data_IF_609178066270
#
_entry.id   IF_609178066270
#
_cell.length_a   1.000
_cell.length_b   1.000
_cell.length_c   1.000
_cell.angle_alpha   90.00
_cell.angle_beta   90.00
_cell.angle_gamma   90.00
#
_symmetry.space_group_name_H-M   'P 1'
#
loop_
_entity.id
_entity.type
_entity.pdbx_description
1 polymer ?
#
# COMPACT_ATOMS: atom_id res chain seq x y z
N UNK A 1 -3.57 24.80 -1.81
CA UNK A 1 -3.94 24.78 -0.44
C UNK A 1 -2.80 23.13 0.36
N UNK A 2 -3.28 22.16 -0.65
CA UNK A 2 -2.51 20.80 -0.30
C UNK A 2 -0.86 21.02 -0.38
N UNK A 3 -0.34 22.52 -0.89
CA UNK A 3 0.83 22.90 -0.72
C UNK A 3 1.29 22.97 0.74
N UNK A 4 0.13 23.28 1.82
CA UNK A 4 0.44 24.03 2.86
C UNK A 4 0.08 22.73 4.07
N UNK A 5 -0.49 21.80 3.86
CA UNK A 5 -0.59 20.85 4.70
C UNK A 5 0.37 19.49 4.05
N UNK A 6 0.85 19.52 2.96
CA UNK A 6 1.37 18.29 2.38
C UNK A 6 2.67 18.03 3.10
N UNK A 7 3.76 19.68 2.87
CA UNK A 7 4.90 19.56 3.66
C UNK A 7 4.43 19.30 5.31
N UNK A 8 3.23 19.38 5.63
CA UNK A 8 3.67 19.37 6.92
C UNK A 8 3.65 17.75 7.51
N UNK A 9 2.58 17.12 6.68
CA UNK A 9 2.48 15.39 6.95
C UNK A 9 3.88 14.83 6.23
N UNK A 10 4.42 15.48 5.71
CA UNK A 10 5.71 15.05 5.16
C UNK A 10 6.77 15.19 6.17
N UNK A 11 6.57 16.48 6.72
CA UNK A 11 7.84 16.90 8.04
C UNK A 11 7.45 15.92 9.30
N UNK A 12 6.01 15.89 9.51
CA UNK A 12 6.23 14.72 10.71
C UNK A 12 6.32 13.43 10.35
N UNK A 13 6.11 12.71 9.00
CA UNK A 13 6.63 11.67 8.59
C UNK A 13 8.09 11.37 9.07
N UNK A 14 8.80 12.23 8.47
CA UNK A 14 10.49 12.06 8.21
C UNK A 14 10.82 12.51 10.01
N UNK A 15 10.13 13.17 10.79
CA UNK A 15 10.27 12.97 12.03
C UNK A 15 9.63 11.76 12.98
N UNK A 16 9.32 10.72 12.49
CA UNK A 16 8.58 9.71 12.51
C UNK A 16 9.33 8.66 11.96
N UNK A 17 10.35 8.27 11.29
CA UNK A 17 10.88 7.52 11.09
C UNK A 17 12.23 7.92 11.59
N UNK A 18 12.63 8.89 12.05
CA UNK A 18 13.77 9.59 13.02
C UNK A 18 13.49 8.96 14.05
N UNK A 19 12.73 8.85 15.21
CA UNK A 19 12.22 8.44 16.54
C UNK A 19 12.18 7.43 16.40
N UNK A 20 11.52 6.45 15.16
CA UNK A 20 11.11 5.23 14.95
C UNK A 20 12.63 4.44 15.09
N UNK A 21 13.41 4.68 14.24
CA UNK A 21 15.08 4.10 14.12
C UNK A 21 15.89 4.55 15.42
N UNK A 22 15.55 5.38 15.76
CA UNK A 22 16.09 5.82 17.46
C UNK A 22 17.07 6.70 16.67
N UNK A 23 17.15 8.10 15.42
CA UNK A 23 18.09 8.28 14.97
C UNK A 23 19.32 7.62 14.32
N UNK A 24 19.09 6.65 14.09
CA UNK A 24 20.41 5.60 13.83
C UNK A 24 20.06 5.52 12.00
N UNK A 25 18.84 4.91 11.86
CA UNK A 25 18.83 4.22 10.44
C UNK A 25 17.87 5.55 10.08
N UNK A 26 18.28 6.56 9.39
CA UNK A 26 17.14 7.39 8.38
C UNK A 26 17.68 7.89 7.32
N UNK A 27 16.94 8.53 6.26
CA UNK A 27 17.64 8.72 4.50
C UNK A 27 17.24 10.46 4.17
N UNK A 28 16.33 10.79 5.52
CA UNK A 28 15.98 12.00 5.31
C UNK A 28 16.23 12.97 6.60
N UNK A 29 16.28 14.49 6.43
CA UNK A 29 16.42 15.57 7.01
C UNK A 29 15.64 16.53 6.71
N UNK A 30 14.86 17.13 7.95
CA UNK A 30 14.11 18.20 7.91
C UNK A 30 15.14 19.75 7.82
N UNK A 31 14.83 20.73 6.88
CA UNK A 31 16.07 21.55 6.67
C UNK A 31 14.69 22.90 7.62
N UNK A 32 14.52 23.06 8.94
CA UNK A 32 13.69 24.21 9.11
C UNK A 32 14.51 25.52 8.87
N UNK A 33 15.19 25.96 8.48
CA UNK A 33 15.80 27.22 7.74
C UNK A 33 15.19 27.40 6.37
N UNK A 34 15.52 26.22 5.46
CA UNK A 34 14.61 26.22 4.13
C UNK A 34 13.31 25.63 4.33
N UNK A 35 12.38 25.17 5.03
CA UNK A 35 10.97 24.83 5.20
C UNK A 35 10.92 23.54 4.12
N UNK A 36 12.17 22.39 3.88
CA UNK A 36 12.29 21.50 2.86
C UNK A 36 12.77 20.60 3.54
N UNK A 37 12.41 19.00 3.10
CA UNK A 37 13.18 17.86 2.87
C UNK A 37 14.35 17.65 2.62
N UNK A 38 15.47 17.32 2.98
CA UNK A 38 16.95 17.50 2.57
C UNK A 38 17.00 15.83 2.47
N UNK A 39 17.74 15.38 1.06
CA UNK A 39 18.31 13.95 1.16
C UNK A 39 19.86 13.93 2.20
N UNK A 40 19.92 13.04 3.18
CA UNK A 40 21.47 12.74 3.93
C UNK A 40 22.61 12.55 2.58
N UNK A 41 23.38 13.35 3.01
CA UNK A 41 24.24 12.70 2.21
C UNK A 41 25.22 11.05 2.19
N UNK A 42 25.02 10.89 1.10
CA UNK A 42 26.12 9.21 0.78
C UNK A 42 26.93 9.07 2.13
N UNK A 43 27.91 9.80 2.44
CA UNK A 43 29.18 10.11 3.58
C UNK A 43 28.41 10.11 5.31
N UNK A 44 27.15 10.74 5.04
CA UNK A 44 26.38 10.58 6.52
C UNK A 44 26.35 9.46 6.95
N UNK A 45 26.86 8.67 8.25
CA UNK A 45 26.42 8.04 9.28
C UNK A 45 25.17 7.38 8.84
N UNK A 46 23.91 7.95 9.25
CA UNK A 46 22.85 7.36 9.11
C UNK A 46 22.10 7.11 7.77
N UNK A 47 22.40 7.87 6.63
CA UNK A 47 22.51 7.02 5.80
C UNK A 47 22.74 5.49 5.18
N UNK A 48 24.20 5.59 5.75
CA UNK A 48 25.11 4.56 5.43
C UNK A 48 24.06 3.37 6.57
N UNK A 49 23.55 3.60 7.57
CA UNK A 49 22.98 2.95 8.36
C UNK A 49 21.58 2.38 8.00
N UNK A 50 20.72 2.95 7.13
CA UNK A 50 20.05 2.85 6.39
C UNK A 50 20.26 2.10 5.59
N UNK A 51 20.66 2.00 4.81
CA UNK A 51 21.51 1.01 3.39
C UNK A 51 22.12 -0.27 4.33
N UNK A 52 22.72 -0.46 5.40
CA UNK A 52 23.00 -1.18 6.09
C UNK A 52 21.57 -2.16 6.63
N UNK A 53 20.38 -1.35 7.09
CA UNK A 53 19.17 -1.78 7.81
C UNK A 53 18.55 -2.47 6.84
N UNK A 54 18.26 -1.66 5.09
CA UNK A 54 17.93 -2.43 3.96
C UNK A 54 18.47 -3.61 3.52
N UNK A 55 19.77 -3.62 3.86
CA UNK A 55 20.39 -5.30 3.59
C UNK A 55 20.04 -6.11 4.35
N UNK A 56 19.88 -5.47 6.01
CA UNK A 56 20.01 -6.42 7.16
C UNK A 56 18.09 -6.91 6.75
N UNK A 57 17.39 -6.24 6.82
CA UNK A 57 15.98 -6.57 6.12
C UNK A 57 15.88 -7.67 5.28
N UNK A 58 16.28 -7.63 4.10
CA UNK A 58 16.58 -8.12 3.01
C UNK A 58 17.18 -9.76 3.19
N UNK A 59 18.49 -9.64 4.00
CA UNK A 59 18.92 -10.52 4.34
C UNK A 59 18.87 -11.74 5.51
N UNK A 60 18.33 -10.85 6.61
CA UNK A 60 17.70 -11.75 7.99
C UNK A 60 16.79 -11.50 7.98
N UNK A 61 15.73 -10.31 7.83
CA UNK A 61 14.63 -10.23 8.28
C UNK A 61 13.67 -11.34 7.88
N UNK A 62 13.37 -10.58 6.43
CA UNK A 62 12.82 -11.80 5.37
C UNK A 62 12.94 -12.74 5.16
N UNK A 63 14.17 -13.50 5.10
CA UNK A 63 14.31 -15.17 5.46
C UNK A 63 13.79 -15.88 6.72
N UNK A 64 13.83 -15.06 7.76
CA UNK A 64 13.22 -15.58 9.63
C UNK A 64 11.79 -15.81 8.72
N UNK A 65 11.12 -14.21 8.76
CA UNK A 65 9.53 -14.60 8.37
C UNK A 65 8.89 -15.46 7.73
N UNK A 66 9.85 -15.56 6.23
CA UNK A 66 9.63 -16.64 5.45
C UNK A 66 9.72 -18.11 5.81
N UNK A 67 10.68 -18.55 6.50
CA UNK A 67 10.92 -19.73 7.15
C UNK A 67 10.09 -20.28 8.24
N UNK A 68 9.96 -18.68 9.63
CA UNK A 68 8.92 -19.84 9.75
C UNK A 68 7.47 -19.31 9.72
N UNK A 69 7.07 -18.58 8.49
CA UNK A 69 6.08 -18.89 7.74
C UNK A 69 5.53 -20.20 7.01
N UNK A 70 6.77 -20.74 6.29
CA UNK A 70 6.64 -21.61 6.17
C UNK A 70 6.43 -23.26 6.81
N UNK A 71 6.96 -22.72 8.36
CA UNK A 71 6.74 -23.52 9.37
C UNK A 71 5.98 -23.86 10.27
N UNK A 72 5.05 -22.55 10.21
CA UNK A 72 3.59 -22.53 10.66
C UNK A 72 2.85 -23.21 9.82
N UNK A 73 2.85 -23.22 8.09
CA UNK A 73 2.15 -24.36 7.70
C UNK A 73 2.11 -25.20 7.49
N UNK A 74 3.46 -26.12 7.65
CA UNK A 74 3.88 -27.16 8.14
C UNK A 74 3.16 -28.32 9.08
N UNK A 75 2.80 -27.34 9.79
CA UNK A 75 2.66 -27.64 11.38
C UNK A 75 1.51 -28.07 11.57
N UNK A 76 1.20 -29.18 12.42
CA UNK A 76 0.03 -29.70 12.60
C UNK A 76 -1.02 -28.53 13.48
N UNK A 77 -2.69 -28.15 13.11
CA UNK A 77 -3.27 -27.15 13.36
C UNK A 77 -3.77 -26.97 14.95
N UNK A 78 -3.21 -28.04 15.69
CA UNK A 78 -3.44 -28.04 16.97
C UNK A 78 -2.55 -27.75 17.92
N UNK A 79 -1.10 -27.34 17.38
CA UNK A 79 -0.43 -26.73 17.87
C UNK A 79 0.39 -25.48 18.03
N UNK A 80 -0.15 -24.63 16.98
CA UNK A 80 -0.21 -22.97 16.95
C UNK A 80 -1.40 -22.17 17.32
N UNK A 81 -1.60 -20.97 18.39
CA UNK A 81 -2.51 -20.23 18.62
C UNK A 81 -2.44 -19.65 17.33
N UNK A 82 -3.82 -19.03 16.91
CA UNK A 82 -4.10 -18.24 15.73
C UNK A 82 -4.01 -16.87 15.64
N UNK A 83 -3.28 -16.19 17.11
CA UNK A 83 -2.42 -15.08 16.95
C UNK A 83 -1.27 -15.42 16.52
N UNK A 84 -0.48 -16.49 16.69
CA UNK A 84 0.99 -16.58 15.92
C UNK A 84 0.85 -16.77 14.47
N UNK A 85 0.16 -17.53 14.16
CA UNK A 85 -0.50 -17.77 12.39
C UNK A 85 -0.59 -16.26 11.76
N UNK A 86 -1.42 -15.33 12.37
CA UNK A 86 -2.28 -14.31 11.84
C UNK A 86 -0.70 -12.76 11.98
N UNK A 87 -0.05 -13.27 13.07
CA UNK A 87 1.15 -12.12 13.37
C UNK A 87 2.01 -12.60 12.26
N UNK A 88 2.58 -14.02 12.01
CA UNK A 88 3.54 -14.28 11.04
C UNK A 88 2.97 -13.92 9.67
N UNK A 89 1.42 -14.17 8.77
CA UNK A 89 1.12 -13.50 7.89
C UNK A 89 1.20 -12.35 7.38
N UNK A 90 0.52 -11.33 8.50
CA UNK A 90 0.87 -9.94 8.22
C UNK A 90 1.76 -9.54 8.41
N UNK A 91 3.08 -9.98 9.42
CA UNK A 91 4.21 -9.46 9.35
C UNK A 91 5.13 -9.80 8.07
N UNK A 92 4.65 -11.22 7.36
CA UNK A 92 5.29 -11.33 5.76
C UNK A 92 4.67 -10.37 4.58
N UNK A 93 3.55 -10.47 4.57
CA UNK A 93 3.06 -9.61 3.48
C UNK A 93 3.40 -7.95 3.90
N UNK A 94 3.93 -7.87 5.03
CA UNK A 94 4.22 -6.05 5.11
C UNK A 94 5.49 -5.83 4.92
N UNK A 95 6.09 -7.12 5.41
CA UNK A 95 8.19 -7.20 4.31
C UNK A 95 7.90 -7.03 3.07
N UNK A 96 7.31 -7.73 2.28
CA UNK A 96 6.92 -7.98 1.20
C UNK A 96 6.29 -6.86 0.49
N UNK A 97 5.68 -5.79 0.91
CA UNK A 97 5.09 -4.73 0.54
C UNK A 97 6.13 -3.58 0.69
N UNK A 98 6.39 -3.47 2.10
CA UNK A 98 7.50 -2.44 2.23
C UNK A 98 9.53 -2.93 1.50
N UNK A 99 9.42 -3.61 1.38
CA UNK A 99 11.12 -3.93 0.98
C UNK A 99 11.62 -3.37 -0.33
N UNK A 100 10.75 -3.67 -1.18
CA UNK A 100 11.09 -2.86 -2.58
C UNK A 100 11.04 -1.37 -2.45
N UNK A 101 10.48 -1.16 -1.26
CA UNK A 101 10.36 1.06 -1.09
C UNK A 101 11.72 0.93 -0.17
N UNK A 102 12.54 -0.21 0.54
CA UNK A 102 13.31 0.21 1.05
C UNK A 102 14.68 0.21 0.21
N UNK A 103 14.78 -0.80 -0.46
CA UNK A 103 15.28 -0.69 -1.88
C UNK A 103 15.68 0.61 -2.84
N UNK A 104 14.42 1.06 -3.13
CA UNK A 104 14.35 2.32 -3.93
C UNK A 104 15.12 3.96 -3.06
N UNK A 105 14.61 3.65 -1.95
CA UNK A 105 15.04 4.72 -0.83
C UNK A 105 16.50 4.49 -0.41
N UNK A 106 17.23 3.37 -0.21
CA UNK A 106 18.56 2.95 -0.02
C UNK A 106 19.40 3.59 -1.31
N UNK A 107 18.77 4.07 -2.61
CA UNK A 107 19.96 4.36 -3.46
C UNK A 107 19.89 6.02 -3.49
N UNK A 108 21.06 6.60 -3.68
CA UNK A 108 20.95 7.74 -3.89
C UNK A 108 20.24 8.84 -4.80
N UNK A 109 20.45 7.95 -5.95
CA UNK A 109 19.72 9.22 -7.19
C UNK A 109 18.18 8.72 -7.06
N UNK A 110 18.01 7.99 -6.20
CA UNK A 110 16.31 7.15 -6.86
C UNK A 110 15.89 8.22 -5.51
N UNK A 111 16.40 8.79 -3.97
CA UNK A 111 16.04 9.75 -3.21
C UNK A 111 15.67 10.67 -3.51
N UNK A 112 17.16 11.46 -4.07
CA UNK A 112 17.15 12.65 -4.87
C UNK A 112 15.79 12.92 -6.27
N UNK A 113 15.29 11.99 -6.88
CA UNK A 113 14.26 12.37 -7.62
C UNK A 113 13.56 11.92 -7.06
N UNK A 114 12.62 11.20 -6.01
CA UNK A 114 11.67 11.14 -4.91
C UNK A 114 11.41 12.45 -4.30
N UNK A 115 12.40 13.24 -3.98
CA UNK A 115 12.12 14.37 -3.25
C UNK A 115 12.03 15.88 -4.11
N UNK A 116 12.79 15.30 -5.05
CA UNK A 116 12.82 16.49 -6.04
C UNK A 116 11.18 16.62 -6.68
N UNK A 117 10.95 15.46 -6.99
CA UNK A 117 8.94 14.74 -7.90
C UNK A 117 8.08 16.01 -6.86
N UNK A 118 8.39 15.12 -4.80
CA UNK A 118 7.45 15.99 -4.42
C UNK A 118 7.78 17.07 -4.24
N UNK A 119 8.78 18.27 -4.14
CA UNK A 119 8.73 19.39 -4.31
C UNK A 119 8.06 20.22 -5.47
N UNK A 120 8.22 19.71 -6.83
CA UNK A 120 8.06 19.93 -7.90
C UNK A 120 6.01 19.66 -8.19
N UNK A 121 5.65 18.74 -7.41
CA UNK A 121 4.21 18.60 -7.00
C UNK A 121 3.76 20.17 -6.22
N UNK A 122 4.26 19.61 -5.26
CA UNK A 122 4.08 21.15 -4.37
C UNK A 122 4.16 22.64 -4.68
N UNK A 123 5.22 22.67 -5.62
CA UNK A 123 5.09 24.02 -6.27
C UNK A 123 4.25 24.40 -7.10
N UNK A 124 3.93 22.98 -7.83
CA UNK A 124 2.84 22.91 -8.64
C UNK A 124 1.39 23.23 -8.48
N UNK A 125 1.21 22.94 -7.31
CA UNK A 125 -0.05 23.47 -6.79
C UNK A 125 0.01 24.79 -5.77
N UNK A 126 1.14 25.03 -5.31
CA UNK A 126 1.04 26.59 -5.23
C UNK A 126 0.88 27.29 -6.35
N UNK A 127 1.74 27.10 -7.61
CA UNK A 127 1.36 27.82 -8.54
C UNK A 127 0.20 28.25 -8.53
N UNK A 128 -0.80 27.00 -9.39
CA UNK A 128 -2.25 27.05 -9.62
C UNK A 128 -3.23 27.41 -8.13
N UNK A 129 -2.55 27.70 -6.95
CA UNK A 129 -2.86 28.52 -6.12
C UNK A 129 -3.29 29.72 -6.24
N UNK A 130 -1.96 30.46 -6.36
CA UNK A 130 -1.72 31.47 -6.74
C UNK A 130 -2.20 32.50 -7.98
N UNK A 131 -2.29 31.17 -8.94
CA UNK A 131 -3.22 31.87 -10.60
C UNK A 131 -4.62 31.50 -10.21
N UNK A 132 -4.86 31.34 -9.27
CA UNK A 132 -6.49 30.81 -9.08
C UNK A 132 -7.30 31.47 -7.62
N UNK A 133 -6.28 32.22 -6.90
CA UNK A 133 -6.70 32.61 -5.67
C UNK A 133 -8.11 33.29 -5.52
N UNK A 134 -8.56 33.98 -6.34
CA UNK A 134 -9.39 35.04 -6.25
C UNK A 134 -10.70 34.51 -6.82
N UNK A 135 -10.95 32.60 -7.24
CA UNK A 135 -11.80 32.11 -8.27
C UNK A 135 -12.05 30.96 -7.48
N UNK A 136 -11.39 30.86 -6.25
CA UNK A 136 -11.94 29.84 -5.29
C UNK A 136 -13.26 29.44 -4.72
N UNK A 137 -14.06 28.45 -5.41
CA UNK A 137 -15.67 28.18 -4.82
C UNK A 137 -15.58 27.89 -3.03
N UNK A 138 -16.91 28.58 -2.71
CA UNK A 138 -16.94 27.57 -0.80
C UNK A 138 -16.72 26.97 -1.04
N UNK A 139 -17.33 25.79 -1.64
CA UNK A 139 -17.55 24.12 -2.54
C UNK A 139 -16.58 23.30 -2.20
N UNK A 140 -15.27 23.51 -2.44
CA UNK A 140 -13.99 23.25 -2.70
C UNK A 140 -13.11 23.32 -1.45
N UNK A 141 -13.31 24.54 -0.09
CA UNK A 141 -13.00 24.11 1.02
C UNK A 141 -13.54 23.05 1.66
N UNK A 142 -14.70 22.93 1.65
CA UNK A 142 -15.28 21.51 2.41
C UNK A 142 -14.62 20.46 2.14
N UNK A 143 -14.84 20.12 0.81
CA UNK A 143 -13.87 18.63 0.36
C UNK A 143 -12.21 18.51 0.48
N UNK A 144 -11.54 19.73 0.63
CA UNK A 144 -10.05 19.19 1.91
C UNK A 144 -10.03 19.32 2.49
N UNK A 145 -11.31 20.15 3.78
CA UNK A 145 -11.42 19.85 4.71
C UNK A 145 -11.28 18.33 5.12
N UNK A 146 -11.67 17.76 4.56
CA UNK A 146 -12.56 16.46 4.68
C UNK A 146 -11.19 15.71 4.47
N UNK A 147 -10.54 15.98 3.63
CA UNK A 147 -9.15 15.14 2.83
C UNK A 147 -8.18 15.62 4.11
N UNK A 148 -7.57 16.69 4.77
CA UNK A 148 -7.15 16.98 5.93
C UNK A 148 -7.05 16.52 7.09
N UNK A 149 -8.47 16.56 7.47
CA UNK A 149 -8.98 15.40 8.37
C UNK A 149 -8.40 14.18 8.20
N UNK A 150 -8.75 13.27 7.34
CA UNK A 150 -8.46 12.16 6.92
C UNK A 150 -6.67 11.84 7.09
N UNK A 151 -6.18 12.53 6.54
CA UNK A 151 -4.38 12.95 6.19
C UNK A 151 -3.84 12.95 7.98
N UNK A 152 -4.44 13.58 8.89
CA UNK A 152 -4.22 14.36 9.84
C UNK A 152 -4.53 13.25 11.25
N UNK A 153 -5.43 11.94 10.89
CA UNK A 153 -5.81 10.97 11.52
C UNK A 153 -5.04 9.97 11.02
N UNK A 154 -4.58 9.99 9.77
CA UNK A 154 -3.71 8.67 8.74
C UNK A 154 -2.17 8.88 9.93
N UNK A 155 -1.72 10.23 9.79
CA UNK A 155 -0.74 11.10 10.52
C UNK A 155 -0.13 10.71 11.88
N UNK A 156 -1.25 10.58 12.34
CA UNK A 156 -1.72 10.40 13.77
C UNK A 156 -1.35 8.93 14.45
N UNK A 157 -2.34 8.33 13.44
CA UNK A 157 -2.39 6.74 13.72
C UNK A 157 -0.84 5.97 13.59
N UNK A 158 -0.19 6.60 12.12
CA UNK A 158 1.33 6.24 11.86
C UNK A 158 1.82 6.80 12.75
N UNK A 159 2.01 7.85 13.40
CA UNK A 159 3.12 8.33 13.97
C UNK A 159 3.59 7.93 15.66
N UNK A 160 2.06 7.76 16.34
CA UNK A 160 1.60 7.49 17.26
C UNK A 160 1.28 5.99 17.79
N UNK A 161 -0.19 5.81 17.15
CA UNK A 161 -0.28 4.45 17.35
C UNK A 161 -0.29 3.37 17.21
N UNK A 162 0.99 3.17 15.93
CA UNK A 162 1.17 1.84 15.21
C UNK A 162 2.38 1.88 15.96
N UNK A 163 3.68 3.12 16.41
CA UNK A 163 4.58 2.41 17.13
C UNK A 163 4.22 1.50 18.55
N UNK A 164 2.83 1.94 19.47
CA UNK A 164 2.53 1.45 20.57
C UNK A 164 2.24 -0.46 20.35
N UNK A 165 0.93 -0.18 19.37
CA UNK A 165 0.95 -1.96 18.28
C UNK A 165 1.95 -2.88 18.30
N UNK A 166 2.94 -2.06 16.80
CA UNK A 166 4.26 -2.71 17.12
C UNK A 166 4.94 -3.49 17.70
N UNK A 167 5.50 -2.72 18.98
CA UNK A 167 5.83 -3.06 20.17
C UNK A 167 5.29 -3.41 20.51
N UNK A 168 3.92 -3.71 21.08
CA UNK A 168 3.59 -4.82 22.36
C UNK A 168 3.03 -6.00 21.03
N UNK A 169 3.49 -6.00 19.93
CA UNK A 169 3.56 -7.75 18.94
C UNK A 169 4.42 -7.46 19.06
N UNK A 170 5.47 -7.05 18.90
CA UNK A 170 6.90 -7.75 19.13
C UNK A 170 7.21 -7.87 20.35
N UNK A 171 6.92 -7.71 21.39
CA UNK A 171 7.40 -8.31 23.04
C UNK A 171 6.16 -9.57 23.07
N UNK A 172 5.42 -10.14 22.29
CA UNK A 172 4.52 -11.05 22.67
C UNK A 172 5.33 -12.57 22.45
N UNK A 173 5.07 -13.49 22.92
CA UNK A 173 5.38 -14.49 22.49
C UNK A 173 4.95 -15.19 21.72
N UNK A 174 3.88 -14.88 20.87
CA UNK A 174 3.52 -15.28 19.33
C UNK A 174 3.95 -14.36 18.15
N UNK A 175 5.22 -13.53 18.56
CA UNK A 175 6.58 -13.02 17.45
C UNK A 175 6.84 -14.33 16.72
N UNK A 176 6.83 -14.32 15.44
CA UNK A 176 7.45 -14.71 14.13
C UNK A 176 9.23 -15.42 14.58
N UNK A 177 9.62 -14.27 14.83
CA UNK A 177 11.20 -14.36 15.05
C UNK A 177 11.65 -15.28 16.53
N UNK A 178 10.64 -14.67 17.59
CA UNK A 178 11.19 -15.76 18.87
C UNK A 178 10.66 -17.28 18.49
N UNK A 179 9.29 -17.99 17.77
CA UNK A 179 9.25 -19.03 17.40
C UNK A 179 10.40 -19.77 16.86
N UNK A 180 11.19 -18.88 15.65
CA UNK A 180 12.00 -19.30 14.83
C UNK A 180 13.26 -19.44 15.85
N UNK A 181 13.58 -18.53 16.73
CA UNK A 181 14.83 -18.81 17.76
C UNK A 181 14.75 -20.17 18.61
N UNK A 182 13.60 -20.61 18.95
CA UNK A 182 13.51 -21.59 19.78
C UNK A 182 13.32 -23.06 18.97
N UNK A 183 13.16 -22.75 17.43
CA UNK A 183 12.89 -23.87 16.83
C UNK A 183 14.62 -24.16 16.34
N UNK A 184 14.91 -23.22 15.99
CA UNK A 184 16.41 -23.29 15.16
C UNK A 184 17.31 -23.82 16.62
N UNK A 185 17.58 -23.50 17.67
CA UNK A 185 18.25 -23.76 18.59
C UNK A 185 17.86 -24.89 19.47
N UNK A 186 16.59 -25.37 19.45
CA UNK A 186 15.75 -26.64 20.20
C UNK A 186 15.82 -26.12 21.43
N UNK A 187 15.66 -25.18 22.06
CA UNK A 187 15.84 -24.60 23.58
C UNK A 187 13.96 -23.78 23.62
N UNK A 188 13.93 -24.60 25.13
CA UNK A 188 12.35 -24.60 25.89
C UNK A 188 11.94 -23.08 25.82
N UNK A 189 12.65 -22.38 26.29
CA UNK A 189 12.49 -20.62 26.06
C UNK A 189 13.96 -19.79 26.19
N UNK A 190 13.80 -18.97 25.70
CA UNK A 190 14.72 -17.60 25.29
C UNK A 190 14.83 -17.15 27.01
N UNK A 191 16.29 -17.06 26.96
CA UNK A 191 16.27 -15.82 28.56
C UNK A 191 15.91 -14.22 27.86
N UNK A 192 15.73 -13.75 29.27
CA UNK A 192 14.53 -12.22 29.21
C UNK A 192 15.56 -11.66 28.41
N UNK A 193 16.74 -11.60 28.50
CA UNK A 193 17.76 -10.47 28.04
C UNK A 193 17.93 -10.47 26.84
N UNK A 194 17.98 -11.65 25.90
CA UNK A 194 17.49 -11.97 24.93
C UNK A 194 16.67 -11.78 23.65
N UNK A 195 15.47 -11.84 24.65
CA UNK A 195 14.00 -11.51 24.51
C UNK A 195 13.56 -10.07 24.01
N UNK A 196 14.29 -9.23 25.31
CA UNK A 196 14.25 -7.65 25.57
C UNK A 196 15.03 -7.31 24.27
N UNK A 197 16.18 -7.91 23.83
CA UNK A 197 17.17 -7.27 22.69
C UNK A 197 16.17 -7.62 21.45
N UNK A 198 15.95 -8.86 20.92
CA UNK A 198 14.65 -9.30 19.74
C UNK A 198 13.77 -8.44 19.66
N UNK A 199 12.91 -8.06 20.58
CA UNK A 199 11.79 -7.50 20.86
C UNK A 199 11.91 -6.29 19.89
N UNK A 200 13.01 -5.35 20.95
CA UNK A 200 13.34 -3.97 20.63
C UNK A 200 13.80 -4.03 18.61
N UNK A 201 14.65 -4.89 18.43
CA UNK A 201 15.17 -5.06 17.12
C UNK A 201 13.66 -5.00 16.52
N UNK A 202 13.00 -6.08 16.52
CA UNK A 202 11.91 -6.39 15.67
C UNK A 202 10.97 -4.97 15.85
N UNK A 203 10.66 -4.22 17.08
CA UNK A 203 9.88 -3.10 17.16
C UNK A 203 10.35 -2.32 16.44
N UNK A 204 11.80 -1.69 16.40
CA UNK A 204 12.44 -0.71 15.44
C UNK A 204 12.14 -1.17 14.15
N UNK A 205 12.53 -2.11 13.74
CA UNK A 205 12.19 -2.96 12.00
C UNK A 205 11.11 -2.27 11.79
N UNK A 206 9.85 -3.37 12.11
CA UNK A 206 8.74 -2.86 11.82
C UNK A 206 7.90 -1.45 12.15
N UNK A 207 8.63 -0.82 12.73
CA UNK A 207 8.44 0.96 12.92
C UNK A 207 8.64 1.76 12.23
N UNK A 208 10.11 1.45 11.58
CA UNK A 208 10.70 2.17 10.40
C UNK A 208 9.85 1.59 9.05
N UNK A 209 9.54 0.39 9.17
CA UNK A 209 8.91 -0.43 7.75
C UNK A 209 7.42 0.51 7.43
N UNK A 210 6.52 0.97 8.63
CA UNK A 210 5.04 1.13 8.52
C UNK A 210 5.69 3.06 8.39
N UNK A 211 6.34 3.87 8.96
CA UNK A 211 6.96 5.21 8.35
C UNK A 211 7.38 5.17 6.88
N UNK A 212 7.94 4.71 6.42
CA UNK A 212 8.63 4.20 5.07
C UNK A 212 7.25 3.94 4.14
N UNK A 213 6.40 2.98 4.70
CA UNK A 213 5.29 2.70 3.35
C UNK A 213 4.65 4.27 3.38
N UNK A 214 4.31 4.55 4.65
CA UNK A 214 3.37 5.57 4.98
C UNK A 214 4.18 6.50 4.15
N UNK A 215 5.38 7.43 4.31
CA UNK A 215 5.74 7.90 3.30
C UNK A 215 5.85 8.16 1.81
N UNK A 216 5.81 7.00 1.08
CA UNK A 216 5.39 6.35 -0.19
C UNK A 216 4.19 6.48 -0.52
N UNK A 217 3.09 6.15 0.37
CA UNK A 217 1.96 6.34 0.23
C UNK A 217 1.06 8.01 0.19
N UNK A 218 1.83 8.65 0.76
CA UNK A 218 1.46 10.04 1.27
C UNK A 218 2.11 10.53 0.22
N UNK A 219 3.19 10.21 -0.47
CA UNK A 219 3.52 11.07 -1.73
C UNK A 219 2.80 10.61 -2.96
N UNK A 220 2.35 9.52 -3.01
CA UNK A 220 1.05 8.83 -4.05
C UNK A 220 -0.03 9.31 -4.16
N UNK A 221 -0.42 9.64 -2.64
CA UNK A 221 -1.70 10.68 -2.82
C UNK A 221 -1.67 11.75 -3.11
N UNK A 222 -0.98 12.11 -2.56
CA UNK A 222 -0.55 14.03 -2.64
C UNK A 222 -0.29 14.22 -4.26
N UNK A 223 0.28 13.61 -4.93
CA UNK A 223 0.24 13.46 -6.36
C UNK A 223 -1.39 13.56 -7.35
N UNK A 224 -2.09 12.19 -6.60
CA UNK A 224 -3.18 11.93 -7.19
C UNK A 224 -4.44 12.84 -6.89
N UNK A 225 -4.49 13.47 -5.31
CA UNK A 225 -5.11 14.48 -4.87
C UNK A 225 -5.00 16.07 -5.75
N UNK A 226 -3.45 16.20 -5.95
CA UNK A 226 -3.69 17.66 -6.38
C UNK A 226 -4.02 17.57 -8.17
N UNK A 227 -3.87 16.29 -8.95
CA UNK A 227 -4.35 16.28 -9.84
C UNK A 227 -5.98 16.07 -9.95
N UNK A 228 -6.57 15.28 -9.42
CA UNK A 228 -8.25 15.26 -8.72
C UNK A 228 -8.18 16.69 -8.73
N UNK A 229 -8.02 17.46 -7.82
CA UNK A 229 -8.64 18.91 -7.50
C UNK A 229 -8.50 20.28 -8.41
N UNK A 230 -7.03 19.81 -9.08
CA UNK A 230 -7.12 21.00 -10.04
C UNK A 230 -7.96 20.78 -11.51
N UNK A 231 -7.55 19.40 -11.86
CA UNK A 231 -8.47 18.79 -12.76
C UNK A 231 -9.59 19.31 -13.23
N UNK A 232 -10.63 19.12 -11.41
CA UNK A 232 -12.01 19.79 -11.09
C UNK A 232 -12.45 21.39 -11.44
N UNK A 233 -11.59 21.55 -10.88
CA UNK A 233 -11.56 23.36 -11.27
C UNK A 233 -11.58 23.71 -12.48
N UNK A 234 -10.65 23.20 -13.23
CA UNK A 234 -10.80 23.54 -14.57
C UNK A 234 -11.85 23.56 -15.59
N UNK A 235 -12.83 22.29 -15.14
CA UNK A 235 -14.25 22.21 -15.56
C UNK A 235 -14.73 22.98 -15.19
N UNK A 236 -15.27 23.40 -13.61
CA UNK A 236 -15.86 24.59 -13.09
C UNK A 236 -16.24 25.95 -13.56
N UNK A 237 -14.75 26.37 -14.64
CA UNK A 237 -14.03 27.61 -14.33
C UNK A 237 -13.93 27.90 -16.18
N UNK A 238 -14.66 29.04 -16.14
CA UNK A 238 -14.09 29.36 -17.66
C UNK A 238 -12.82 30.49 -17.58
N UNK A 239 -11.81 29.70 -18.13
CA UNK A 239 -10.32 30.66 -18.06
C UNK A 239 -10.35 30.90 -19.74
N UNK A 240 -8.90 31.97 -20.02
CA UNK A 240 -8.70 32.54 -21.50
C UNK A 240 -8.00 31.32 -21.78
N UNK A 241 -8.55 30.80 -23.20
CA UNK A 241 -8.23 29.63 -23.92
C UNK A 241 -6.49 29.23 -23.66
N UNK A 242 -5.34 30.25 -23.98
CA UNK A 242 -3.77 29.92 -23.58
C UNK A 242 -3.78 29.75 -21.95
N UNK A 243 -4.50 30.16 -21.02
CA UNK A 243 -4.19 29.78 -19.41
C UNK A 243 -4.76 28.65 -19.37
N UNK A 244 -5.65 28.19 -19.91
CA UNK A 244 -6.31 26.64 -19.97
C UNK A 244 -5.14 25.74 -20.06
N UNK A 245 -5.07 26.07 -21.64
CA UNK A 245 -4.37 25.43 -22.16
C UNK A 245 -2.50 25.16 -21.22
N UNK A 246 -2.20 26.22 -20.45
CA UNK A 246 -0.85 26.40 -20.00
C UNK A 246 -1.07 25.56 -18.39
N UNK A 247 -2.11 25.86 -17.62
CA UNK A 247 -2.35 24.95 -16.71
C UNK A 247 -2.78 23.35 -17.12
N UNK A 248 -3.57 22.93 -18.13
CA UNK A 248 -3.42 21.74 -18.75
C UNK A 248 -2.14 21.36 -18.67
N UNK A 249 -0.97 21.57 -19.16
CA UNK A 249 0.45 21.03 -19.77
C UNK A 249 1.04 21.12 -18.56
N UNK A 250 0.73 21.96 -17.34
CA UNK A 250 1.19 21.74 -15.50
C UNK A 250 0.93 20.69 -15.25
N UNK A 251 -0.27 20.80 -15.00
CA UNK A 251 -0.68 19.24 -14.81
C UNK A 251 -0.49 17.92 -15.49
N UNK A 252 -0.49 17.98 -16.82
CA UNK A 252 0.57 16.84 -17.76
C UNK A 252 1.62 16.51 -17.46
N UNK A 253 2.55 17.80 -17.12
CA UNK A 253 3.88 17.16 -16.13
C UNK A 253 4.10 16.59 -14.84
N UNK A 254 3.12 16.99 -14.16
CA UNK A 254 2.67 16.88 -12.54
C UNK A 254 2.00 15.23 -12.71
N UNK A 255 1.28 14.87 -13.83
CA UNK A 255 0.77 12.96 -13.80
C UNK A 255 2.16 12.15 -14.71
N UNK A 256 3.21 12.72 -15.52
CA UNK A 256 4.07 12.02 -16.10
C UNK A 256 5.19 12.03 -14.41
N UNK A 257 5.27 12.88 -14.18
CA UNK A 257 6.32 13.04 -12.66
C UNK A 257 5.54 11.43 -11.46
N UNK A 258 4.34 11.96 -11.38
CA UNK A 258 4.06 10.85 -10.78
C UNK A 258 3.77 9.40 -10.77
N UNK A 259 3.67 9.42 -11.97
CA UNK A 259 3.45 8.39 -12.69
C UNK A 259 5.46 7.33 -12.78
N UNK A 260 5.89 8.36 -13.55
CA UNK A 260 6.93 7.66 -12.96
C UNK A 260 7.63 7.29 -11.53
N UNK A 261 7.02 7.88 -10.73
CA UNK A 261 7.82 7.51 -9.52
C UNK A 261 6.96 6.05 -8.69
N UNK A 262 5.51 6.28 -8.93
CA UNK A 262 5.01 5.41 -8.73
C UNK A 262 5.16 4.22 -9.17
N UNK A 263 5.90 4.16 -11.01
CA UNK A 263 6.18 3.14 -11.32
C UNK A 263 7.69 2.70 -10.62
N UNK A 264 8.66 3.28 -10.25
CA UNK A 264 9.91 3.14 -9.61
C UNK A 264 9.91 2.32 -8.14
N UNK A 265 8.53 3.18 -7.85
CA UNK A 265 7.94 2.31 -6.14
C UNK A 265 7.47 0.48 -6.62
N UNK A 266 7.60 0.26 -7.63
CA UNK A 266 6.53 -1.10 -7.59
C UNK A 266 5.41 -1.41 -7.19
N UNK A 267 5.41 -1.38 -5.52
CA UNK A 267 4.45 -1.64 -4.55
C UNK A 267 3.54 -0.81 -5.31
N UNK A 268 3.05 0.47 -5.61
CA UNK A 268 1.92 1.05 -5.95
C UNK A 268 1.33 0.47 -7.39
N UNK A 269 2.32 0.05 -7.99
CA UNK A 269 1.58 -0.85 -9.13
C UNK A 269 0.86 -2.35 -8.94
N UNK A 270 1.57 -2.58 -7.50
CA UNK A 270 1.05 -3.93 -7.17
C UNK A 270 -0.46 -3.47 -6.53
N UNK A 271 -0.31 -2.73 -6.01
CA UNK A 271 -1.52 -2.63 -5.07
C UNK A 271 -3.01 -3.14 -4.42
N UNK A 272 -3.06 -3.21 -6.03
CA UNK A 272 -4.94 -3.93 -6.33
C UNK A 272 -4.24 -5.68 -5.51
N UNK A 273 -3.40 -6.16 -5.96
CA UNK A 273 -2.62 -7.65 -6.11
C UNK A 273 -2.57 -8.03 -4.14
N UNK A 274 -2.30 -7.07 -3.35
CA UNK A 274 -1.81 -6.62 -1.83
C UNK A 274 -3.29 -6.32 -1.69
N UNK A 275 -4.19 -5.50 -1.85
CA UNK A 275 -5.52 -5.48 -1.19
C UNK A 275 -6.22 -6.54 -1.39
N UNK A 276 -6.09 -7.33 -2.66
CA UNK A 276 -6.61 -8.67 -2.52
C UNK A 276 -6.02 -9.56 -1.44
N UNK A 277 -4.82 -9.98 -1.57
CA UNK A 277 -4.12 -10.67 -0.37
C UNK A 277 -4.11 -10.58 0.82
N UNK A 278 -4.29 -8.84 0.94
CA UNK A 278 -4.88 -8.81 2.50
C UNK A 278 -6.22 -9.19 2.63
N UNK A 279 -6.82 -8.51 2.04
CA UNK A 279 -8.37 -8.91 2.35
C UNK A 279 -8.86 -10.24 2.57
N UNK A 280 -8.13 -11.02 1.43
CA UNK A 280 -8.40 -12.81 1.81
C UNK A 280 -7.60 -13.15 2.93
N UNK A 281 -6.74 -12.65 3.59
CA UNK A 281 -6.17 -13.09 4.58
C UNK A 281 -6.72 -12.80 5.58
N UNK A 282 -7.28 -11.13 5.87
CA UNK A 282 -8.28 -10.99 6.86
C UNK A 282 -9.40 -11.41 6.86
N UNK A 283 -9.94 -12.17 6.02
CA UNK A 283 -11.13 -12.40 5.70
C UNK A 283 -10.98 -13.83 6.39
N UNK A 284 -10.61 -14.49 6.15
CA UNK A 284 -9.84 -15.86 6.18
C UNK A 284 -9.65 -15.96 7.83
N UNK A 285 -9.00 -15.31 8.23
CA UNK A 285 -8.57 -15.03 9.57
C UNK A 285 -9.71 -15.23 10.34
N UNK A 286 -10.92 -13.69 10.03
CA UNK A 286 -11.74 -13.47 10.83
C UNK A 286 -12.75 -14.82 11.25
N UNK A 287 -13.03 -15.32 9.58
CA UNK A 287 -14.18 -16.48 9.71
C UNK A 287 -13.61 -17.84 10.70
N UNK A 288 -12.35 -18.09 10.72
CA UNK A 288 -11.69 -18.95 11.61
C UNK A 288 -11.79 -18.74 12.65
N UNK A 289 -12.53 -17.57 13.20
CA UNK A 289 -12.29 -17.08 14.77
C UNK A 289 -13.67 -17.72 15.47
N UNK A 290 -14.47 -17.86 14.50
CA UNK A 290 -16.27 -17.73 15.06
C UNK A 290 -16.38 -19.41 14.40
N UNK A 291 -15.19 -20.26 13.73
CA UNK A 291 -15.59 -21.53 13.48
C UNK A 291 -15.80 -22.33 14.77
N UNK A 292 -16.31 -23.65 14.96
CA UNK A 292 -16.72 -24.35 16.17
C UNK A 292 -15.16 -25.29 16.42
N UNK A 293 -14.97 -24.24 17.66
CA UNK A 293 -13.31 -25.41 18.33
C UNK A 293 -12.66 -24.44 18.69
N UNK A 294 -12.55 -23.38 17.91
CA UNK A 294 -11.42 -22.10 18.04
C UNK A 294 -12.19 -21.01 19.22
N UNK A 295 -10.23 -21.33 20.20
CA UNK A 295 -10.82 -20.25 20.77
C UNK A 295 -10.91 -18.64 20.02
N UNK A 296 -11.66 -17.62 20.15
CA UNK A 296 -11.80 -16.51 19.66
C UNK A 296 -10.70 -15.62 20.19
N UNK A 297 -10.15 -15.00 19.67
CA UNK A 297 -9.10 -14.00 19.73
C UNK A 297 -9.35 -12.93 19.75
N UNK A 298 -9.38 -11.75 20.76
CA UNK A 298 -10.15 -10.56 20.35
C UNK A 298 -9.08 -9.46 19.33
N UNK A 299 -7.89 -9.89 19.53
CA UNK A 299 -6.64 -9.35 18.74
C UNK A 299 -7.16 -9.36 17.45
N UNK A 300 -7.10 -10.84 16.89
CA UNK A 300 -7.03 -11.15 15.71
C UNK A 300 -8.48 -11.04 15.26
N UNK A 301 -10.00 -10.92 15.46
CA UNK A 301 -10.71 -10.17 15.13
C UNK A 301 -10.91 -8.79 15.14
N UNK A 302 -10.36 -8.08 15.96
CA UNK A 302 -10.15 -6.51 16.17
C UNK A 302 -9.38 -5.70 14.30
N UNK A 303 -8.25 -6.88 14.27
CA UNK A 303 -7.07 -6.69 13.09
C UNK A 303 -7.89 -7.24 11.88
N UNK A 304 -8.03 -8.45 11.70
CA UNK A 304 -9.49 -8.92 10.41
C UNK A 304 -10.61 -7.52 10.51
N UNK A 305 -11.15 -7.64 11.26
CA UNK A 305 -12.15 -6.49 11.35
C UNK A 305 -12.37 -4.79 10.26
N UNK A 306 -10.44 -4.11 11.12
CA UNK A 306 -10.10 -3.04 10.62
C UNK A 306 -9.54 -3.29 9.47
N UNK A 307 -8.81 -4.29 8.90
CA UNK A 307 -8.23 -4.39 7.64
C UNK A 307 -8.98 -4.99 6.66
N UNK A 308 -9.62 -5.35 6.54
CA UNK A 308 -10.99 -5.59 5.65
C UNK A 308 -11.38 -3.94 5.00
N UNK A 309 -12.09 -3.06 5.67
CA UNK A 309 -12.49 -2.16 5.48
C UNK A 309 -11.15 -1.01 4.75
N UNK A 310 -9.84 -1.54 5.83
CA UNK A 310 -9.13 -0.48 5.23
C UNK A 310 -8.43 -0.71 4.14
N UNK A 311 -8.59 -1.79 3.69
CA UNK A 311 -8.13 -2.09 2.33
C UNK A 311 -8.91 -2.39 1.50
N UNK A 312 -9.99 -2.43 1.30
CA UNK A 312 -11.11 -2.03 0.57
C UNK A 312 -11.28 -0.46 -0.17
N UNK A 313 -11.16 0.31 1.51
CA UNK A 313 -10.86 2.00 1.46
C UNK A 313 -9.49 2.34 0.74
N UNK A 314 -8.30 1.90 0.91
CA UNK A 314 -7.47 2.10 0.17
C UNK A 314 -7.86 1.82 -1.36
N UNK A 315 -7.83 0.47 -1.92
CA UNK A 315 -8.24 0.15 -2.91
C UNK A 315 -9.37 1.50 -4.18
N UNK A 316 -10.28 1.47 -3.52
CA UNK A 316 -11.20 2.83 -3.62
C UNK A 316 -10.45 4.13 -3.84
N UNK A 317 -10.05 4.75 -2.94
CA UNK A 317 -9.40 5.67 -2.61
C UNK A 317 -8.52 5.49 -4.14
N UNK A 318 -7.33 4.62 -4.32
CA UNK A 318 -6.71 4.70 -5.53
C UNK A 318 -7.18 4.68 -6.75
N UNK A 319 -8.01 3.74 -6.99
CA UNK A 319 -8.96 3.83 -8.29
C UNK A 319 -9.75 5.30 -8.54
N UNK A 320 -10.68 5.25 -7.16
CA UNK A 320 -11.51 5.99 -7.66
C UNK A 320 -11.10 7.49 -7.78
N UNK A 321 -10.39 8.10 -6.92
CA UNK A 321 -9.44 9.67 -7.51
C UNK A 321 -8.87 8.80 -8.79
N UNK A 322 -8.04 7.91 -9.15
CA UNK A 322 -7.11 8.37 -10.20
C UNK A 322 -8.60 8.01 -11.83
N UNK A 323 -9.66 7.29 -11.58
CA UNK A 323 -10.53 7.46 -12.78
C UNK A 323 -11.08 8.82 -12.76
N UNK A 324 -11.22 9.35 -11.54
CA UNK A 324 -12.35 10.63 -11.28
C UNK A 324 -10.85 11.61 -12.25
N UNK A 325 -10.19 11.87 -11.81
CA UNK A 325 -8.94 12.70 -12.44
C UNK A 325 -8.52 12.41 -14.15
N UNK A 326 -8.63 11.18 -14.20
CA UNK A 326 -8.65 10.91 -15.65
C UNK A 326 -9.98 11.16 -16.68
N UNK A 327 -10.68 10.97 -16.35
CA UNK A 327 -12.85 11.25 -16.54
C UNK A 327 -12.82 13.08 -16.62
N UNK A 328 -12.08 13.72 -15.53
CA UNK A 328 -12.34 14.88 -15.53
C UNK A 328 -10.92 15.46 -16.13
N UNK A 329 -10.09 15.29 -16.60
CA UNK A 329 -9.13 15.22 -17.90
C UNK A 329 -9.87 15.36 -19.18
N UNK A 330 -10.04 14.17 -19.20
CA UNK A 330 -11.29 13.90 -20.60
C UNK A 330 -12.23 14.74 -21.17
N UNK A 331 -13.08 15.22 -20.34
CA UNK A 331 -14.32 16.05 -19.96
C UNK A 331 -13.63 17.59 -20.44
N UNK A 332 -12.41 17.64 -19.83
CA UNK A 332 -11.90 19.13 -20.09
C UNK A 332 -11.85 19.28 -21.68
N UNK A 333 -10.71 18.33 -22.20
CA UNK A 333 -10.16 18.70 -23.44
C UNK A 333 -11.80 18.16 -24.23
N UNK A 334 -13.09 17.78 -23.75
CA UNK A 334 -14.26 17.47 -25.26
C UNK A 334 -14.81 19.37 -25.10
N UNK A 335 -14.46 19.97 -23.71
CA UNK A 335 -15.30 21.11 -23.50
C UNK A 335 -14.36 22.19 -24.40
N UNK A 336 -13.09 22.10 -24.52
CA UNK A 336 -11.94 22.83 -24.83
C UNK A 336 -12.29 22.32 -26.70
N UNK A 337 -12.66 21.26 -27.13
CA UNK A 337 -12.86 21.16 -28.13
C UNK A 337 -14.11 21.52 -28.95
N UNK A 338 -15.16 21.95 -28.11
CA UNK A 338 -16.80 22.24 -28.15
C UNK A 338 -16.20 23.91 -28.54
N UNK A 339 -15.85 24.65 -27.74
CA UNK A 339 -15.71 25.43 -27.10
C UNK A 339 -14.97 26.80 -28.32
N UNK A 340 -13.36 26.03 -28.67
CA UNK A 340 -12.58 26.21 -29.78
C UNK A 340 -12.56 25.50 -30.94
N UNK A 341 -13.41 24.78 -30.98
CA UNK A 341 -12.63 24.06 -32.24
C UNK A 341 -13.50 24.41 -33.12
N UNK A 342 -14.02 25.53 -33.69
CA UNK A 342 -14.00 26.69 -35.11
C UNK A 342 -12.95 26.45 -35.45
N UNK A 343 -11.76 27.12 -34.18
CA UNK A 343 -10.44 27.85 -34.90
C UNK A 343 -9.65 27.07 -35.49
N UNK A 344 -8.88 26.87 -36.46
CA UNK A 344 -8.11 25.69 -37.07
C UNK A 344 -7.12 26.17 -35.78
N UNK A 345 -6.54 26.71 -35.39
CA UNK A 345 -4.92 26.70 -34.60
C UNK A 345 -5.46 25.90 -32.81
N UNK A 346 -7.03 26.43 -32.85
CA UNK A 346 -7.10 26.19 -31.17
C UNK A 346 -7.19 24.69 -31.42
N UNK A 347 -8.14 24.61 -32.51
CA UNK A 347 -8.45 22.75 -32.81
C UNK A 347 -7.38 22.12 -32.43
N UNK A 348 -6.15 22.13 -33.39
CA UNK A 348 -5.07 21.27 -33.51
C UNK A 348 -4.33 21.93 -32.47
N UNK A 349 -4.24 23.09 -31.38
CA UNK A 349 -3.62 22.66 -30.39
C UNK A 349 -4.21 21.96 -29.16
N UNK A 350 -5.53 21.83 -29.56
CA UNK A 350 -6.91 20.62 -28.15
C UNK A 350 -6.60 19.59 -28.70
N UNK A 351 -6.37 18.92 -29.91
CA UNK A 351 -6.08 17.83 -30.69
C UNK A 351 -4.74 17.08 -30.33
N UNK A 352 -3.68 17.92 -30.19
CA UNK A 352 -2.56 17.51 -29.66
C UNK A 352 -2.59 17.31 -28.47
N UNK A 353 -3.27 17.81 -27.35
CA UNK A 353 -3.02 17.56 -26.05
C UNK A 353 -3.86 16.14 -25.68
N UNK A 354 -3.21 15.54 -24.93
CA UNK A 354 -3.80 13.94 -24.13
C UNK A 354 -3.91 14.22 -23.27
N UNK A 355 -5.08 13.09 -22.80
CA UNK A 355 -5.28 13.21 -21.14
C UNK A 355 -4.91 12.99 -20.41
N UNK A 356 -4.64 13.43 -19.30
CA UNK A 356 -4.03 13.65 -18.00
C UNK A 356 -4.70 12.15 -16.89
N UNK A 357 -4.27 11.21 -17.20
CA UNK A 357 -3.97 9.58 -16.70
C UNK A 357 -3.14 9.60 -16.14
N UNK A 358 -3.09 9.27 -14.93
CA UNK A 358 -2.15 8.10 -14.01
C UNK A 358 -2.70 6.63 -14.76
N UNK A 359 -1.52 6.17 -15.75
CA UNK A 359 -2.03 4.63 -15.71
C UNK A 359 -0.84 3.88 -14.72
N UNK A 360 -2.02 3.70 -13.72
CA UNK A 360 -1.60 2.30 -12.61
C UNK A 360 -2.07 1.33 -13.38
N UNK A 361 -1.35 0.33 -13.90
CA UNK A 361 -1.32 -0.87 -14.45
C UNK A 361 -2.21 -1.70 -14.60
N UNK A 362 -3.28 -1.38 -13.63
CA UNK A 362 -4.45 -1.85 -13.43
C UNK A 362 -5.67 -1.22 -14.55
N UNK A 363 -5.45 -0.01 -14.79
CA UNK A 363 -6.13 1.06 -15.57
C UNK A 363 -5.74 0.36 -16.95
N UNK A 364 -4.91 0.20 -17.75
CA UNK A 364 -4.49 -0.34 -19.06
C UNK A 364 -5.34 -1.32 -19.64
N UNK A 365 -6.78 -2.10 -18.95
CA UNK A 365 -7.99 -2.52 -19.94
C UNK A 365 -8.39 -1.23 -20.52
N UNK A 366 -8.28 -1.40 -21.60
CA UNK A 366 -9.22 -0.39 -23.20
C UNK A 366 -10.61 0.09 -22.57
N UNK A 367 -11.37 -0.79 -21.71
CA UNK A 367 -12.60 -0.81 -21.50
C UNK A 367 -13.02 0.18 -20.31
N UNK A 368 -11.27 -0.33 -19.42
CA UNK A 368 -11.64 0.87 -18.04
C UNK A 368 -11.25 2.11 -18.57
N UNK A 369 -10.55 2.10 -19.36
CA UNK A 369 -10.12 3.72 -19.91
C UNK A 369 -11.28 3.93 -20.61
N UNK A 370 -11.90 3.30 -21.74
CA UNK A 370 -12.67 3.97 -22.65
C UNK A 370 -14.71 4.04 -21.53
N UNK A 371 -14.89 3.15 -20.15
CA UNK A 371 -15.97 3.38 -20.07
C UNK A 371 -15.72 3.66 -18.93
N UNK A 372 -14.95 4.00 -18.10
CA UNK A 372 -14.65 4.28 -16.65
C UNK A 372 -14.49 2.94 -15.53
N UNK A 373 -14.16 2.98 -14.12
CA UNK A 373 -14.52 2.14 -13.31
C UNK A 373 -16.00 2.06 -12.93
N UNK A 374 -16.52 1.18 -13.56
CA UNK A 374 -18.12 0.30 -12.90
C UNK A 374 -17.70 -0.07 -11.89
N UNK A 375 -19.02 -0.11 -11.25
CA UNK A 375 -18.90 -0.76 -9.50
C UNK A 375 -19.01 -2.05 -10.16
N UNK A 376 -18.94 -2.87 -11.23
CA UNK A 376 -18.40 -4.05 -11.67
C UNK A 376 -17.37 -4.56 -11.30
N UNK A 377 -16.42 -3.48 -11.00
CA UNK A 377 -14.75 -3.72 -10.47
C UNK A 377 -14.32 -3.97 -9.29
N UNK A 378 -15.70 -3.21 -8.39
CA UNK A 378 -15.14 -3.93 -6.80
C UNK A 378 -16.10 -5.04 -6.15
N UNK A 379 -16.97 -5.20 -7.18
CA UNK A 379 -18.06 -6.71 -7.50
C UNK A 379 -16.80 -7.64 -7.38
N UNK A 380 -16.17 -7.37 -8.80
CA UNK A 380 -15.11 -8.28 -9.08
C UNK A 380 -13.47 -8.60 -7.91
N UNK A 381 -13.75 -7.33 -7.21
CA UNK A 381 -12.66 -7.64 -5.88
C UNK A 381 -13.13 -8.27 -5.03
N UNK A 382 -14.36 -8.44 -4.19
CA UNK A 382 -15.01 -8.61 -3.17
C UNK A 382 -15.23 -10.52 -4.02
N UNK A 383 -15.63 -10.68 -5.12
CA UNK A 383 -16.00 -12.16 -5.78
C UNK A 383 -14.67 -12.88 -5.69
N UNK A 384 -13.07 -12.03 -6.12
CA UNK A 384 -11.60 -12.91 -5.74
C UNK A 384 -11.49 -12.87 -4.19
N UNK A 385 -11.88 -11.82 -3.36
CA UNK A 385 -11.64 -12.24 -1.96
C UNK A 385 -12.56 -13.56 -1.36
N UNK A 386 -13.64 -13.03 -1.84
CA UNK A 386 -14.66 -14.27 -1.37
C UNK A 386 -14.25 -15.48 -2.04
N UNK A 387 -13.67 -15.38 -3.30
CA UNK A 387 -13.47 -17.35 -4.10
C UNK A 387 -12.22 -17.25 -3.49
N UNK A 388 -11.25 -16.85 -2.94
CA UNK A 388 -9.81 -17.29 -2.48
C UNK A 388 -9.82 -17.36 -0.93
N UNK A 389 -10.90 -16.84 -0.13
CA UNK A 389 -10.73 -16.70 0.98
C UNK A 389 -11.48 -18.71 1.51
N UNK A 390 -12.56 -18.93 0.01
CA UNK A 390 -13.84 -20.44 0.04
C UNK A 390 -12.58 -21.28 -0.31
N UNK A 391 -11.64 -21.26 -1.17
CA UNK A 391 -10.95 -21.88 -1.57
C UNK A 391 -9.53 -22.24 -0.58
N UNK A 392 -8.78 -21.01 0.12
CA UNK A 392 -8.51 -21.92 1.32
C UNK A 392 -9.12 -22.31 2.49
N UNK A 393 -9.96 -21.93 3.10
CA UNK A 393 -11.23 -22.63 3.62
C UNK A 393 -11.07 -23.89 3.41
N UNK A 394 -11.72 -24.34 2.29
CA UNK A 394 -11.77 -25.44 1.81
C UNK A 394 -10.38 -26.04 2.24
N UNK A 395 -9.34 -25.77 2.00
CA UNK A 395 -7.99 -26.55 1.75
C UNK A 395 -7.46 -27.03 3.14
N UNK A 396 -7.62 -26.00 3.99
CA UNK A 396 -7.59 -26.14 4.83
C UNK A 396 -8.62 -27.52 6.00
N UNK A 397 -9.64 -27.24 5.57
CA UNK A 397 -10.49 -28.21 6.38
C UNK A 397 -10.68 -29.32 5.66
N UNK A 398 -9.84 -29.47 4.38
CA UNK A 398 -9.68 -30.57 3.72
C UNK A 398 -8.72 -31.48 4.72
N UNK A 399 -7.50 -30.70 5.00
CA UNK A 399 -6.50 -31.39 6.01
C UNK A 399 -6.30 -31.47 7.10
N UNK A 400 -7.59 -31.10 7.64
CA UNK A 400 -8.31 -31.35 9.24
C UNK A 400 -8.69 -32.97 8.71
N UNK A 401 -9.50 -33.19 7.80
CA UNK A 401 -10.14 -34.76 7.56
C UNK A 401 -9.33 -35.75 7.57
N UNK A 402 -8.19 -35.68 6.43
CA UNK A 402 -7.23 -36.68 6.07
C UNK A 402 -5.91 -37.00 7.34
N UNK A 403 -6.26 -36.33 8.66
CA UNK A 403 -5.30 -36.68 9.95
C UNK A 403 -5.75 -38.27 10.05
N UNK A 404 -4.76 -39.24 9.85
CA UNK A 404 -4.54 -40.22 10.12
C UNK A 404 -5.31 -41.01 11.48
N UNK A 405 -5.14 -40.25 12.17
CA UNK A 405 -6.08 -40.80 14.15
C UNK A 405 -7.53 -41.10 13.95
N UNK A 406 -8.16 -41.15 13.27
CA UNK A 406 -9.37 -41.20 12.84
C UNK A 406 -10.31 -41.90 12.25
N UNK A 407 -10.01 -42.35 11.26
CA UNK A 407 -10.43 -43.48 9.97
C UNK A 407 -9.37 -44.52 9.93
N UNK A 408 -9.57 -45.90 9.53
CA UNK A 408 -9.23 -47.00 9.83
C UNK A 408 -8.27 -46.89 8.15
N UNK A 409 -6.79 -47.10 8.15
CA UNK A 409 -6.09 -47.48 7.00
C UNK A 409 -7.07 -47.63 5.49
N UNK A 410 -8.36 -48.01 5.95
CA UNK A 410 -9.06 -48.16 4.49
C UNK A 410 -9.85 -47.07 3.77
N UNK A 411 -10.66 -46.13 4.85
CA UNK A 411 -11.45 -45.18 4.54
C UNK A 411 -10.55 -44.12 4.32
N UNK A 412 -9.25 -44.05 4.59
CA UNK A 412 -8.84 -42.63 4.27
C UNK A 412 -7.96 -42.82 2.48
N UNK A 413 -8.20 -44.14 2.21
CA UNK A 413 -7.74 -44.39 0.66
C UNK A 413 -9.03 -43.92 -0.46
N UNK A 414 -10.14 -44.23 0.16
CA UNK A 414 -11.25 -43.64 -0.86
C UNK A 414 -11.80 -42.34 -0.80
N UNK A 415 -11.50 -41.63 0.44
CA UNK A 415 -11.79 -40.26 -0.23
C UNK A 415 -10.34 -39.45 -0.31
N UNK A 416 -9.30 -39.83 -0.61
CA UNK A 416 -8.03 -39.05 -1.42
C UNK A 416 -8.52 -39.50 -2.91
N UNK A 417 -9.23 -40.68 -2.67
CA UNK A 417 -9.46 -40.82 -4.51
C UNK A 417 -10.58 -40.44 -5.07
N UNK A 418 -11.72 -39.92 -4.17
CA UNK A 418 -12.63 -38.53 -4.70
C UNK A 418 -12.03 -37.21 -4.56
N UNK A 419 -10.97 -36.86 -4.20
CA UNK A 419 -10.51 -35.39 -3.78
C UNK A 419 -9.57 -35.38 -4.74
N UNK A 420 -8.70 -36.43 -5.30
CA UNK A 420 -8.16 -36.34 -6.57
C UNK A 420 -8.91 -35.94 -7.90
N UNK A 421 -9.89 -37.12 -8.41
CA UNK A 421 -11.45 -37.03 -9.40
C UNK A 421 -11.57 -35.18 -8.63
N UNK A 422 -12.03 -34.57 -8.41
CA UNK A 422 -12.43 -33.19 -7.89
C UNK A 422 -11.68 -32.29 -8.60
N UNK A 423 -10.47 -32.28 -8.06
CA UNK A 423 -9.28 -31.53 -8.80
C UNK A 423 -8.87 -31.64 -9.77
N UNK A 424 -9.25 -32.65 -10.55
CA UNK A 424 -8.70 -32.95 -11.92
C UNK A 424 -10.17 -32.55 -12.38
N UNK A 425 -11.04 -32.08 -12.23
CA UNK A 425 -12.27 -31.44 -12.74
C UNK A 425 -12.27 -30.12 -12.71
N UNK A 426 -11.21 -29.69 -12.21
CA UNK A 426 -10.95 -27.58 -12.40
C UNK A 426 -9.96 -27.89 -13.15
N UNK A 427 -10.25 -27.83 -14.15
CA UNK A 427 -9.11 -27.75 -15.50
C UNK A 427 -9.50 -26.58 -16.07
N UNK A 428 -10.01 -25.65 -15.51
CA UNK A 428 -10.10 -23.56 -16.11
C UNK A 428 -8.80 -23.19 -15.16
N UNK A 429 -7.58 -23.84 -16.02
CA UNK A 429 -6.85 -22.62 -15.87
C UNK A 429 -6.66 -21.35 -15.70
N UNK A 430 -5.93 -20.63 -14.70
CA UNK A 430 -5.70 -19.29 -14.47
C UNK A 430 -5.62 -18.45 -15.59
N UNK A 431 -6.11 -17.47 -16.42
CA UNK A 431 -5.77 -16.95 -17.71
C UNK A 431 -4.63 -16.65 -17.11
N UNK A 432 -3.44 -16.89 -18.66
CA UNK A 432 -1.60 -17.00 -18.85
C UNK A 432 -1.12 -15.38 -18.96
N UNK A 433 -1.67 -14.72 -18.20
CA UNK A 433 -1.04 -13.22 -17.97
C UNK A 433 -0.37 -13.17 -16.68
N UNK A 434 -0.56 -13.74 -16.17
CA UNK A 434 0.30 -13.84 -14.83
C UNK A 434 1.93 -14.23 -14.87
N UNK A 435 2.20 -14.67 -15.77
CA UNK A 435 4.29 -15.33 -16.17
C UNK A 435 4.65 -14.69 -17.07
N UNK A 436 4.49 -13.13 -17.38
CA UNK A 436 5.58 -12.69 -18.00
C UNK A 436 5.91 -11.39 -16.55
N UNK A 437 6.36 -11.76 -15.87
CA UNK A 437 6.86 -10.31 -14.78
C UNK A 437 8.42 -10.89 -14.24
#
# INVERSE_FOLDING_TARGET
MWHIDGPLHFRACIESIQRNSLRFAYFLKWDEKLGKAVPLKSSARQYRAFQWFTVFSTLIILPIYFLRWYQIAKSPTTSLTSVTYHVAVIGNCTIFIVLPLLWFLANESNLKKFITYFYVTINLDKQFHNLLLKILPKKSKNGLRNLTCTANLATFTVSYTSPAITTWVAFNDNTPVYGFILHVLNVARIHFIARIIIGSLISITFNVFVSVLYLCVLFAVTGIVVLHFWSRILLQKDFSFQKTVQIYNQLKILTKLVQEIVYDLVTPCLHHDYAVILSTVAMYDFILQFTKGNQVSAIVTLTALLGIPSTIGFERLAICFSAKASVASKEMLRILLMNHGKDKYRRRVVQSLLPNSISLEFLDSVDTIRNGVGTSYFLRYLDRVQSYTSTWLLATRHNHFLSPKKYGTDQASSIQRVAEKRVKSYKGGPPAYALRI
#
